data_IF_300484947665
#
_entry.id   IF_300484947665
#
_cell.length_a   1.000
_cell.length_b   1.000
_cell.length_c   1.000
_cell.angle_alpha   90.00
_cell.angle_beta   90.00
_cell.angle_gamma   90.00
#
_symmetry.space_group_name_H-M   'P 1'
#
loop_
_entity.id
_entity.type
_entity.pdbx_description
1 polymer ?
#
# COMPACT_ATOMS: atom_id res chain seq x y z
N UNK A 1 -43.16 -56.79 53.91
CA UNK A 1 -42.88 -56.63 52.75
C UNK A 1 -42.89 -55.55 51.79
N UNK A 2 -41.41 -55.18 51.50
CA UNK A 2 -41.15 -54.15 51.39
C UNK A 2 -40.35 -54.32 49.47
N UNK A 3 -41.36 -53.45 48.87
CA UNK A 3 -40.76 -53.72 47.09
C UNK A 3 -39.22 -53.03 47.03
N UNK A 4 -38.69 -53.49 46.63
CA UNK A 4 -37.52 -52.90 46.27
C UNK A 4 -37.32 -51.83 45.39
N UNK A 5 -37.07 -50.49 45.64
CA UNK A 5 -37.19 -49.80 44.91
C UNK A 5 -35.53 -49.98 43.50
N UNK A 6 -36.30 -49.94 42.50
CA UNK A 6 -35.53 -49.91 41.19
C UNK A 6 -34.58 -48.34 41.39
N UNK A 7 -33.54 -48.85 41.63
CA UNK A 7 -32.36 -47.36 41.45
C UNK A 7 -32.03 -47.25 39.87
N UNK A 8 -33.10 -46.63 39.14
CA UNK A 8 -32.73 -46.07 37.82
C UNK A 8 -31.49 -45.05 38.39
N UNK A 9 -30.24 -45.79 37.12
CA UNK A 9 -28.97 -44.72 37.49
C UNK A 9 -29.29 -43.82 36.82
N UNK A 10 -28.99 -42.42 37.56
CA UNK A 10 -28.94 -41.08 37.09
C UNK A 10 -28.15 -40.91 35.79
N UNK A 11 -26.65 -41.55 35.09
CA UNK A 11 -26.40 -41.30 34.20
C UNK A 11 -27.30 -42.16 32.75
N UNK A 12 -28.23 -42.92 32.80
CA UNK A 12 -28.70 -43.14 32.09
C UNK A 12 -29.34 -42.46 31.07
N UNK A 13 -30.13 -41.18 32.14
CA UNK A 13 -30.73 -39.95 31.42
C UNK A 13 -30.02 -39.29 30.77
N UNK A 14 -28.85 -38.95 30.49
CA UNK A 14 -27.51 -38.61 29.64
C UNK A 14 -27.37 -39.08 28.68
N UNK A 15 -26.62 -40.54 28.40
CA UNK A 15 -26.45 -41.41 27.21
C UNK A 15 -27.13 -40.86 26.72
N UNK A 16 -26.95 -40.45 24.95
CA UNK A 16 -27.29 -40.68 23.41
C UNK A 16 -26.45 -41.75 22.73
N UNK A 17 -27.63 -42.35 22.46
CA UNK A 17 -27.37 -43.83 21.14
C UNK A 17 -27.38 -43.32 20.02
N UNK A 18 -25.89 -43.53 19.58
CA UNK A 18 -26.17 -42.96 17.64
C UNK A 18 -25.63 -43.99 16.61
N UNK A 19 -26.11 -45.00 16.15
CA UNK A 19 -25.09 -46.07 15.14
C UNK A 19 -24.73 -47.27 16.44
N UNK A 20 -25.71 -47.51 17.08
CA UNK A 20 -25.25 -48.62 18.09
C UNK A 20 -24.21 -48.27 19.25
N UNK A 21 -23.47 -46.61 19.08
CA UNK A 21 -22.86 -46.47 20.03
C UNK A 21 -23.23 -45.63 20.81
N UNK A 22 -22.85 -45.54 22.28
CA UNK A 22 -23.35 -45.00 23.38
C UNK A 22 -22.40 -43.99 23.73
N UNK A 23 -22.97 -42.28 23.71
CA UNK A 23 -22.19 -41.15 24.09
C UNK A 23 -22.78 -40.70 25.14
N UNK A 24 -22.06 -40.07 26.12
CA UNK A 24 -22.29 -39.46 26.72
C UNK A 24 -23.43 -38.06 26.85
N UNK A 25 -23.78 -37.94 25.73
CA UNK A 25 -24.53 -37.06 25.53
C UNK A 25 -24.68 -36.76 24.04
N UNK A 26 -25.74 -35.49 23.59
CA UNK A 26 -25.58 -35.54 21.88
C UNK A 26 -24.26 -34.79 21.68
N UNK A 27 -23.75 -33.50 22.73
CA UNK A 27 -22.76 -32.89 22.16
C UNK A 27 -21.41 -33.50 22.28
N UNK A 28 -21.11 -34.91 22.86
CA UNK A 28 -20.17 -35.36 22.95
C UNK A 28 -20.50 -36.39 22.02
N UNK A 29 -21.29 -37.13 21.53
CA UNK A 29 -21.85 -37.95 20.11
C UNK A 29 -21.27 -36.63 18.76
N UNK A 30 -21.45 -35.45 18.58
CA UNK A 30 -21.04 -34.86 17.53
C UNK A 30 -19.18 -34.62 17.49
N UNK A 31 -18.93 -34.18 18.87
CA UNK A 31 -17.52 -33.72 18.80
C UNK A 31 -16.19 -35.07 18.61
N UNK A 32 -17.13 -36.73 19.14
CA UNK A 32 -16.71 -37.53 18.61
C UNK A 32 -16.67 -38.26 16.88
N UNK A 33 -17.37 -37.35 16.38
CA UNK A 33 -18.13 -37.94 14.84
C UNK A 33 -17.37 -36.50 14.28
N UNK A 34 -16.66 -35.69 14.56
CA UNK A 34 -15.89 -35.08 14.64
C UNK A 34 -16.61 -33.72 13.39
N UNK A 35 -17.92 -33.24 14.14
CA UNK A 35 -18.90 -32.50 13.77
C UNK A 35 -19.38 -31.15 14.93
N UNK A 36 -19.53 -30.37 14.64
CA UNK A 36 -19.74 -29.16 15.37
C UNK A 36 -21.62 -28.99 16.23
N UNK A 37 -21.31 -29.91 17.45
CA UNK A 37 -22.87 -29.83 17.57
C UNK A 37 -24.18 -28.70 17.64
N UNK A 38 -23.61 -27.33 17.38
CA UNK A 38 -24.39 -26.03 16.89
C UNK A 38 -25.21 -26.42 15.64
N UNK A 39 -23.82 -26.81 14.66
CA UNK A 39 -24.11 -26.59 13.26
C UNK A 39 -25.12 -28.46 13.27
N UNK A 40 -25.06 -29.44 14.15
CA UNK A 40 -25.74 -30.53 13.68
C UNK A 40 -27.17 -29.57 13.89
N UNK A 41 -27.78 -29.22 15.25
CA UNK A 41 -29.03 -28.40 15.53
C UNK A 41 -29.60 -27.54 14.69
N UNK A 42 -28.81 -26.37 13.65
CA UNK A 42 -28.82 -25.94 13.11
C UNK A 42 -29.38 -26.48 11.70
N UNK A 43 -29.12 -27.17 11.07
CA UNK A 43 -28.76 -28.46 9.61
C UNK A 43 -30.34 -28.84 10.23
N UNK A 44 -30.65 -29.38 11.37
CA UNK A 44 -31.67 -30.31 11.86
C UNK A 44 -33.01 -29.39 11.71
N UNK A 45 -33.16 -27.95 11.90
CA UNK A 45 -33.72 -26.93 12.07
C UNK A 45 -34.37 -26.36 10.43
N UNK A 46 -32.79 -26.08 9.95
CA UNK A 46 -33.20 -25.52 8.26
C UNK A 46 -33.66 -26.92 7.40
N UNK A 47 -33.15 -27.85 7.48
CA UNK A 47 -33.83 -29.18 6.98
C UNK A 47 -35.60 -30.05 7.19
N UNK A 48 -35.50 -29.44 8.66
CA UNK A 48 -36.91 -30.43 9.32
C UNK A 48 -36.94 -31.73 9.54
N UNK A 49 -35.58 -31.84 9.70
CA UNK A 49 -35.23 -32.99 10.71
C UNK A 49 -34.40 -33.48 11.62
N UNK A 50 -34.53 -34.72 12.00
CA UNK A 50 -34.72 -35.00 13.30
C UNK A 50 -32.70 -35.11 13.62
N UNK A 51 -32.47 -35.28 14.49
CA UNK A 51 -30.86 -34.83 15.53
C UNK A 51 -30.27 -36.34 14.89
N UNK A 52 -30.49 -36.99 14.52
CA UNK A 52 -29.72 -38.21 13.93
C UNK A 52 -30.20 -38.29 12.49
N UNK A 53 -30.99 -37.68 11.73
CA UNK A 53 -31.12 -37.74 10.14
C UNK A 53 -30.12 -36.81 10.14
N UNK A 54 -30.17 -35.42 10.83
CA UNK A 54 -29.08 -34.07 10.19
C UNK A 54 -27.81 -34.97 10.53
N UNK A 55 -27.09 -35.56 11.67
CA UNK A 55 -25.73 -36.55 11.67
C UNK A 55 -25.79 -37.33 10.51
N UNK A 56 -26.79 -38.10 10.08
CA UNK A 56 -26.08 -39.15 9.03
C UNK A 56 -25.92 -38.38 7.58
N UNK A 57 -26.70 -37.33 7.45
CA UNK A 57 -26.75 -36.29 6.08
C UNK A 57 -25.62 -35.85 6.63
N UNK A 58 -24.96 -34.68 7.16
CA UNK A 58 -23.66 -33.70 7.61
C UNK A 58 -22.40 -35.16 6.90
N UNK A 59 -22.55 -36.26 7.62
CA UNK A 59 -21.68 -37.52 7.92
C UNK A 59 -21.52 -37.88 5.91
N UNK A 60 -22.79 -38.07 5.88
CA UNK A 60 -22.95 -38.54 3.83
C UNK A 60 -22.14 -37.20 3.15
N UNK A 61 -22.41 -36.12 3.25
CA UNK A 61 -22.19 -34.81 3.24
C UNK A 61 -20.92 -34.08 2.87
N UNK A 62 -19.50 -35.11 3.91
CA UNK A 62 -18.47 -35.04 4.45
C UNK A 62 -17.79 -36.12 3.68
N UNK A 63 -18.36 -37.35 3.72
CA UNK A 63 -17.29 -38.30 2.88
C UNK A 63 -18.11 -38.21 1.35
N UNK A 64 -18.99 -37.02 0.83
CA UNK A 64 -19.09 -36.90 -0.69
C UNK A 64 -17.95 -35.45 -1.08
N UNK A 65 -17.78 -35.05 -0.10
CA UNK A 65 -16.57 -33.72 -0.45
C UNK A 65 -15.43 -34.59 -0.47
N UNK A 66 -15.12 -35.89 0.09
CA UNK A 66 -13.60 -36.90 -0.29
C UNK A 66 -13.53 -36.75 -1.32
N UNK A 67 -12.04 -36.80 -1.96
CA UNK A 67 -11.77 -37.07 -3.32
C UNK A 67 -10.68 -37.77 -3.21
N UNK A 68 -10.08 -37.82 -4.34
CA UNK A 68 -8.86 -38.85 -4.56
C UNK A 68 -8.14 -38.02 -5.67
N UNK A 69 -7.10 -37.62 -5.23
CA UNK A 69 -6.02 -36.75 -6.19
C UNK A 69 -4.37 -37.24 -5.94
N UNK A 70 -3.71 -37.54 -7.05
CA UNK A 70 -2.29 -38.19 -7.10
C UNK A 70 -2.34 -38.95 -6.10
N UNK A 71 -3.34 -39.95 -5.93
CA UNK A 71 -3.11 -41.11 -5.19
C UNK A 71 -3.25 -41.15 -3.75
N UNK A 72 -4.09 -40.00 -3.56
CA UNK A 72 -4.09 -39.88 -2.33
C UNK A 72 -5.44 -39.25 -1.98
N UNK A 73 -6.48 -39.52 -0.76
CA UNK A 73 -7.64 -39.10 -0.38
C UNK A 73 -7.43 -37.96 0.76
N UNK A 74 -8.27 -37.20 -0.07
CA UNK A 74 -7.95 -35.84 0.63
C UNK A 74 -9.69 -35.64 1.32
N UNK A 75 -9.38 -35.33 2.51
CA UNK A 75 -11.02 -34.66 3.22
C UNK A 75 -11.70 -33.61 2.68
N UNK A 76 -11.17 -32.26 1.96
CA UNK A 76 -12.09 -31.56 2.07
C UNK A 76 -10.99 -31.00 0.74
N UNK A 77 -11.41 -29.95 -0.60
CA UNK A 77 -10.56 -29.12 -1.29
C UNK A 77 -9.88 -28.31 -0.52
N UNK A 78 -9.62 -27.78 0.57
CA UNK A 78 -9.38 -26.62 1.50
C UNK A 78 -7.95 -27.46 1.90
N UNK A 79 -8.06 -28.39 2.00
CA UNK A 79 -6.58 -29.22 2.97
C UNK A 79 -5.75 -30.09 1.84
N UNK A 80 -6.38 -30.34 0.15
CA UNK A 80 -5.75 -30.56 -0.58
C UNK A 80 -4.92 -29.34 -1.12
N UNK A 81 -5.44 -27.97 -1.64
CA UNK A 81 -5.31 -26.78 -1.68
C UNK A 81 -4.15 -26.41 -0.80
N UNK A 82 -3.76 -25.87 0.26
CA UNK A 82 -3.34 -25.87 1.85
C UNK A 82 -1.62 -26.47 1.31
N UNK A 83 -2.08 -28.01 1.41
CA UNK A 83 -1.14 -29.18 0.86
C UNK A 83 0.02 -28.36 -0.31
N UNK A 84 -0.91 -28.37 -1.23
CA UNK A 84 0.00 -28.08 -2.59
C UNK A 84 0.32 -25.96 -2.66
N UNK A 85 -0.15 -25.36 -1.45
CA UNK A 85 -0.10 -24.02 -1.81
C UNK A 85 -0.57 -23.33 -2.81
N UNK A 86 -1.60 -23.92 -2.94
CA UNK A 86 -2.30 -23.38 -4.11
C UNK A 86 -3.67 -22.62 -3.34
N UNK A 87 -3.96 -21.63 -4.56
CA UNK A 87 -5.44 -21.04 -3.90
C UNK A 87 -6.77 -21.65 -4.53
N UNK A 88 -7.72 -22.21 -3.42
CA UNK A 88 -8.49 -22.50 -3.13
C UNK A 88 -10.32 -21.98 -5.03
N UNK A 89 -9.65 -20.51 -4.51
CA UNK A 89 -10.52 -20.02 -5.32
C UNK A 89 -10.33 -20.44 -6.95
N UNK A 90 -8.88 -20.02 -6.78
CA UNK A 90 -8.28 -20.05 -8.42
C UNK A 90 -9.36 -21.84 -9.20
N UNK A 91 -8.76 -22.92 -8.02
CA UNK A 91 -9.39 -24.08 -8.57
C UNK A 91 -10.56 -24.59 -8.85
N UNK A 92 -11.76 -23.52 -7.88
CA UNK A 92 -13.18 -23.68 -7.88
C UNK A 92 -13.60 -22.85 -9.23
N UNK A 93 -12.90 -21.46 -9.65
CA UNK A 93 -13.28 -20.70 -10.38
C UNK A 93 -12.58 -21.40 -11.83
N UNK A 94 -11.73 -22.50 -11.96
CA UNK A 94 -11.38 -23.09 -13.40
C UNK A 94 -12.52 -24.25 -13.57
N UNK A 95 -13.40 -24.63 -12.00
CA UNK A 95 -14.15 -25.41 -12.09
C UNK A 95 -15.69 -25.04 -12.91
N UNK A 96 -16.02 -24.00 -12.13
CA UNK A 96 -17.36 -23.37 -12.39
C UNK A 96 -17.14 -22.54 -13.37
N UNK A 97 -15.70 -21.95 -13.96
CA UNK A 97 -16.04 -21.07 -15.26
C UNK A 97 -16.12 -22.11 -16.40
N UNK A 98 -14.74 -22.65 -16.57
CA UNK A 98 -14.39 -23.53 -17.94
C UNK A 98 -14.71 -24.99 -17.83
N UNK A 99 -15.62 -25.41 -16.43
CA UNK A 99 -16.08 -27.04 -16.71
C UNK A 99 -15.03 -27.80 -16.74
N UNK A 100 -14.00 -27.52 -15.78
CA UNK A 100 -13.12 -28.72 -15.26
C UNK A 100 -13.29 -29.61 -14.07
N UNK A 101 -12.74 -30.82 -14.38
CA UNK A 101 -13.03 -31.26 -13.39
C UNK A 101 -12.01 -31.04 -11.76
N UNK A 102 -12.42 -31.68 -11.18
CA UNK A 102 -11.56 -31.09 -10.17
C UNK A 102 -9.81 -31.24 -9.95
N UNK A 103 -9.82 -32.63 -10.84
CA UNK A 103 -8.65 -33.31 -10.96
C UNK A 103 -7.70 -32.21 -12.13
N UNK A 104 -8.09 -31.79 -12.65
CA UNK A 104 -7.59 -31.18 -14.16
C UNK A 104 -7.89 -29.78 -13.64
N UNK A 105 -8.57 -29.29 -13.10
CA UNK A 105 -8.56 -27.90 -12.26
C UNK A 105 -7.39 -27.77 -11.36
N UNK A 106 -6.84 -28.85 -10.52
CA UNK A 106 -5.80 -28.35 -9.32
C UNK A 106 -4.81 -28.83 -10.26
N UNK A 107 -4.49 -29.93 -11.21
CA UNK A 107 -3.61 -29.77 -11.69
C UNK A 107 -2.70 -28.85 -12.53
N UNK A 108 -3.76 -27.53 -13.28
CA UNK A 108 -3.68 -26.92 -13.84
C UNK A 108 -3.34 -25.66 -12.90
N UNK A 109 -3.48 -25.59 -11.73
CA UNK A 109 -4.03 -24.57 -10.70
C UNK A 109 -1.77 -24.79 -9.93
N UNK A 110 -1.65 -26.03 -9.95
CA UNK A 110 -0.13 -26.60 -9.38
C UNK A 110 0.80 -25.99 -10.61
N UNK A 111 0.79 -26.63 -11.80
CA UNK A 111 1.10 -26.31 -12.94
C UNK A 111 1.26 -24.45 -12.64
N UNK A 112 0.31 -24.12 -13.08
CA UNK A 112 0.80 -22.30 -13.00
C UNK A 112 1.26 -21.90 -11.43
N UNK A 113 0.80 -22.06 -10.61
CA UNK A 113 1.77 -21.81 -9.59
C UNK A 113 3.43 -21.79 -9.30
N UNK A 114 3.62 -23.53 -10.49
CA UNK A 114 5.40 -23.67 -10.85
C UNK A 114 5.54 -22.86 -12.02
N UNK A 115 4.96 -22.10 -12.85
CA UNK A 115 5.10 -21.25 -13.76
C UNK A 115 5.14 -19.72 -13.23
N UNK A 116 5.13 -19.74 -11.86
CA UNK A 116 5.09 -18.36 -11.38
C UNK A 116 5.96 -18.27 -10.53
N UNK A 117 7.02 -19.53 -10.05
CA UNK A 117 8.57 -19.64 -9.18
C UNK A 117 8.62 -18.93 -9.42
N UNK A 118 10.10 -17.87 -9.38
CA UNK A 118 11.56 -17.09 -9.97
C UNK A 118 12.53 -17.62 -8.90
N UNK A 119 13.33 -17.63 -9.52
CA UNK A 119 14.91 -17.95 -9.03
C UNK A 119 15.91 -16.88 -9.26
N UNK A 120 16.05 -16.00 -8.21
CA UNK A 120 16.73 -15.17 -8.45
C UNK A 120 18.59 -15.19 -7.12
N UNK A 121 18.91 -14.99 -8.29
CA UNK A 121 21.03 -15.15 -7.19
C UNK A 121 20.79 -16.36 -6.30
N UNK A 122 20.05 -17.62 -6.88
CA UNK A 122 20.72 -18.61 -6.15
C UNK A 122 19.39 -19.04 -5.01
N UNK A 123 18.68 -17.69 -5.01
CA UNK A 123 17.16 -17.82 -3.68
C UNK A 123 15.96 -18.15 -4.50
N UNK A 124 14.64 -19.28 -4.23
CA UNK A 124 14.05 -19.37 -4.60
C UNK A 124 12.63 -18.43 -4.26
N UNK A 125 11.82 -17.70 -5.47
CA UNK A 125 10.95 -17.15 -4.78
C UNK A 125 9.44 -17.85 -5.41
N UNK A 126 8.44 -17.16 -4.30
CA UNK A 126 6.92 -18.02 -4.80
C UNK A 126 6.84 -17.10 -5.90
N UNK A 127 6.97 -16.04 -6.16
CA UNK A 127 6.55 -15.28 -7.38
C UNK A 127 7.99 -14.37 -8.28
N UNK A 128 7.66 -13.69 -9.39
CA UNK A 128 8.27 -12.54 -9.35
C UNK A 128 8.09 -11.65 -8.75
N UNK A 129 7.06 -11.19 -8.30
CA UNK A 129 6.11 -9.77 -7.15
C UNK A 129 6.95 -10.32 -6.17
N UNK A 130 7.20 -11.67 -5.42
CA UNK A 130 7.68 -11.54 -4.04
C UNK A 130 8.78 -11.33 -3.99
N UNK A 131 9.62 -11.78 -5.22
CA UNK A 131 11.22 -11.14 -5.34
C UNK A 131 11.31 -9.75 -5.17
N UNK A 132 10.30 -8.82 -6.14
CA UNK A 132 10.49 -7.44 -6.33
C UNK A 132 9.96 -6.79 -4.74
N UNK A 133 9.21 -7.64 -4.42
CA UNK A 133 8.54 -7.11 -2.78
C UNK A 133 9.72 -6.93 -1.74
N UNK A 134 10.62 -8.61 -1.77
CA UNK A 134 11.88 -8.62 -0.68
C UNK A 134 12.90 -7.65 -1.18
N UNK A 135 13.60 -7.28 -2.33
CA UNK A 135 14.11 -6.71 -2.73
C UNK A 135 13.79 -5.09 -2.83
N UNK A 136 12.59 -4.65 -2.39
CA UNK A 136 12.08 -3.05 -2.19
C UNK A 136 12.28 -2.48 -3.17
N UNK A 137 11.41 -2.86 -4.40
CA UNK A 137 11.26 -2.81 -5.85
C UNK A 137 10.06 -2.74 -6.26
N UNK A 138 9.10 -1.70 -6.57
CA UNK A 138 7.93 -2.39 -6.84
C UNK A 138 8.02 -2.66 -8.47
N UNK A 139 7.18 -4.17 -8.50
CA UNK A 139 7.01 -5.00 -9.64
C UNK A 139 7.03 -4.24 -11.02
N UNK A 140 5.56 -3.29 -11.12
CA UNK A 140 5.42 -2.49 -11.85
C UNK A 140 6.58 -1.95 -12.81
N UNK A 141 7.95 -1.57 -11.89
CA UNK A 141 8.71 -0.50 -12.28
C UNK A 141 9.75 -1.48 -13.43
N UNK A 142 9.74 -2.78 -12.57
CA UNK A 142 10.89 -3.91 -13.28
C UNK A 142 10.03 -4.34 -14.81
N UNK A 143 8.81 -4.19 -14.69
CA UNK A 143 7.94 -4.92 -15.54
C UNK A 143 7.91 -3.30 -17.09
N UNK A 144 7.67 -2.43 -16.58
CA UNK A 144 8.01 -1.15 -17.56
C UNK A 144 9.37 -1.23 -17.90
N UNK A 145 10.28 -1.20 -17.19
CA UNK A 145 11.80 -1.49 -17.93
C UNK A 145 11.82 -2.50 -19.00
N UNK A 146 11.57 -3.94 -18.86
CA UNK A 146 11.34 -4.68 -19.59
C UNK A 146 10.28 -4.35 -21.04
N UNK A 147 9.49 -3.36 -20.85
CA UNK A 147 8.58 -3.00 -22.09
C UNK A 147 9.83 -2.13 -22.72
N UNK A 148 10.33 -1.39 -22.22
CA UNK A 148 11.33 -0.47 -22.60
C UNK A 148 12.36 -0.45 -23.10
N UNK A 149 13.10 -1.75 -22.53
CA UNK A 149 14.33 -2.09 -23.10
C UNK A 149 14.47 -3.15 -23.31
N UNK A 150 13.29 -4.31 -23.84
CA UNK A 150 13.24 -5.88 -24.33
C UNK A 150 14.18 -6.88 -23.68
N UNK A 151 14.73 -5.93 -22.44
CA UNK A 151 15.08 -7.01 -21.11
C UNK A 151 14.33 -8.25 -20.45
N UNK A 152 15.16 -9.13 -20.13
CA UNK A 152 14.95 -9.84 -19.50
C UNK A 152 14.55 -9.38 -18.59
N UNK A 153 13.72 -10.58 -17.45
CA UNK A 153 13.16 -10.07 -15.73
C UNK A 153 14.54 -9.95 -15.20
N UNK A 154 15.22 -10.57 -15.21
CA UNK A 154 16.78 -10.97 -14.33
C UNK A 154 17.50 -9.43 -14.65
N UNK A 155 17.62 -8.94 -15.56
CA UNK A 155 18.65 -7.66 -16.26
C UNK A 155 17.63 -6.49 -16.28
N UNK A 156 16.46 -6.91 -16.23
CA UNK A 156 15.66 -5.37 -15.95
C UNK A 156 15.69 -5.10 -14.13
N UNK A 157 15.33 -6.27 -13.26
CA UNK A 157 15.28 -6.03 -12.28
C UNK A 157 16.91 -5.63 -11.70
N UNK A 158 18.21 -6.23 -11.78
CA UNK A 158 19.55 -5.50 -11.92
C UNK A 158 19.49 -3.97 -12.19
N UNK A 159 19.02 -3.58 -13.18
CA UNK A 159 19.20 -2.34 -13.38
C UNK A 159 18.07 -1.65 -12.83
N UNK A 160 16.95 -2.23 -12.91
CA UNK A 160 16.17 -1.30 -11.40
C UNK A 160 17.05 -0.75 -9.90
N UNK A 161 17.74 -2.05 -9.32
CA UNK A 161 18.32 -2.35 -8.47
C UNK A 161 19.44 -0.93 -8.11
N UNK A 162 20.03 -1.02 -9.50
CA UNK A 162 21.01 -0.22 -9.44
C UNK A 162 20.82 1.10 -9.63
N UNK A 163 19.98 1.47 -10.48
CA UNK A 163 19.16 3.13 -10.11
C UNK A 163 18.39 3.65 -9.02
N UNK A 164 17.86 2.65 -8.31
CA UNK A 164 17.27 2.79 -6.94
C UNK A 164 18.74 3.47 -5.97
N UNK A 165 19.50 2.29 -6.07
CA UNK A 165 20.96 2.47 -4.92
C UNK A 165 21.53 4.01 -5.49
N UNK A 166 21.36 4.09 -6.68
CA UNK A 166 22.19 5.38 -7.44
C UNK A 166 20.81 6.80 -7.16
N UNK A 167 20.21 6.67 -7.27
CA UNK A 167 18.94 7.59 -6.42
C UNK A 167 19.06 7.75 -5.60
N UNK A 168 19.37 6.06 -4.28
CA UNK A 168 19.51 7.14 -2.41
C UNK A 168 20.82 7.74 -2.20
N UNK A 169 22.27 7.40 -3.26
CA UNK A 169 23.47 7.77 -3.26
C UNK A 169 23.10 9.54 -3.67
N UNK A 170 22.05 9.86 -4.39
CA UNK A 170 22.13 11.16 -5.45
C UNK A 170 21.38 11.99 -4.25
N UNK A 171 20.00 11.53 -3.48
CA UNK A 171 19.52 12.08 -2.36
C UNK A 171 20.21 12.82 -1.41
N UNK A 172 20.80 11.48 -0.64
CA UNK A 172 22.02 11.80 -0.04
C UNK A 172 22.79 12.93 -0.48
N UNK A 173 23.68 13.23 -1.35
CA UNK A 173 24.30 14.27 -2.02
C UNK A 173 23.44 15.16 -2.74
N UNK A 174 23.03 14.97 -3.25
CA UNK A 174 22.24 16.51 -4.09
C UNK A 174 20.76 17.06 -3.53
N UNK A 175 20.35 15.98 -2.73
CA UNK A 175 19.36 16.45 -1.81
C UNK A 175 18.93 16.08 -0.46
N UNK A 176 20.33 16.51 0.52
CA UNK A 176 20.25 16.08 1.84
C UNK A 176 19.35 16.42 2.48
N UNK A 177 19.00 15.67 3.87
CA UNK A 177 17.81 16.09 4.83
C UNK A 177 18.18 15.33 5.99
N UNK A 178 18.15 15.76 7.05
CA UNK A 178 17.64 17.39 6.94
C UNK A 178 18.95 18.28 6.44
N UNK A 179 18.86 19.64 6.07
CA UNK A 179 20.14 20.08 5.51
C UNK A 179 20.42 21.18 6.30
N UNK A 180 21.80 21.71 6.70
CA UNK A 180 22.27 22.84 7.49
C UNK A 180 22.76 23.68 6.62
N UNK A 181 22.37 24.98 7.01
CA UNK A 181 23.05 26.37 6.10
C UNK A 181 22.96 27.42 6.64
N UNK A 182 24.02 28.26 6.99
CA UNK A 182 24.49 29.37 8.08
C UNK A 182 23.65 29.10 9.35
N UNK A 183 24.10 28.30 9.66
CA UNK A 183 23.67 27.89 11.16
C UNK A 183 21.75 27.88 11.58
N UNK A 184 21.37 27.44 10.03
CA UNK A 184 19.69 27.14 10.34
C UNK A 184 19.70 25.92 9.90
N UNK A 185 19.29 25.06 10.82
CA UNK A 185 18.23 23.82 9.96
C UNK A 185 17.37 23.44 9.15
N UNK A 186 16.81 22.96 8.19
CA UNK A 186 16.18 22.95 6.93
C UNK A 186 15.77 21.41 6.66
N UNK A 187 14.50 21.03 6.59
CA UNK A 187 14.39 19.65 6.39
C UNK A 187 14.42 19.11 5.31
N UNK A 188 15.31 19.72 4.42
CA UNK A 188 15.34 19.31 3.04
C UNK A 188 16.26 20.51 2.50
N UNK A 189 17.39 20.22 1.68
CA UNK A 189 17.90 21.07 0.69
C UNK A 189 16.78 22.17 -0.10
N UNK A 190 16.22 21.18 -0.85
CA UNK A 190 14.94 21.81 -1.93
C UNK A 190 13.95 23.08 -0.65
N UNK A 191 13.65 22.68 0.34
CA UNK A 191 13.23 23.39 1.09
C UNK A 191 14.37 24.90 1.68
N UNK A 192 15.47 24.59 2.32
CA UNK A 192 16.63 25.63 2.17
C UNK A 192 16.54 26.36 0.79
N UNK A 193 16.70 26.13 -0.47
CA UNK A 193 16.48 26.96 -1.60
C UNK A 193 15.29 27.53 -1.94
N UNK A 194 14.29 27.09 -1.82
CA UNK A 194 12.97 27.71 -1.07
C UNK A 194 12.85 28.80 -0.22
N UNK A 195 13.31 28.51 0.24
CA UNK A 195 13.59 29.95 1.87
C UNK A 195 14.42 30.65 1.19
N UNK A 196 15.50 30.48 0.61
CA UNK A 196 16.26 31.72 -0.56
C UNK A 196 15.57 32.10 -1.46
N UNK A 197 14.24 31.74 -1.85
CA UNK A 197 13.58 31.57 -3.59
C UNK A 197 14.43 31.07 -4.37
N UNK A 198 15.25 29.90 -4.76
CA UNK A 198 15.95 29.90 -5.51
C UNK A 198 15.32 28.52 -6.05
N UNK A 199 15.81 27.99 -7.25
CA UNK A 199 15.24 26.34 -7.93
C UNK A 199 16.77 25.77 -7.34
N UNK A 200 16.13 24.93 -6.62
CA UNK A 200 17.24 23.34 -6.24
C UNK A 200 17.65 22.84 -7.46
N UNK A 201 17.27 22.92 -8.75
CA UNK A 201 17.74 22.37 -9.83
C UNK A 201 18.92 23.12 -10.39
N UNK A 202 18.50 24.41 -10.04
CA UNK A 202 19.77 25.35 -10.95
C UNK A 202 21.31 25.02 -9.69
N UNK A 203 20.81 25.16 -8.65
CA UNK A 203 22.03 24.94 -7.43
C UNK A 203 22.47 23.75 -7.90
N UNK A 204 22.11 22.45 -8.11
CA UNK A 204 22.20 21.75 -7.83
C UNK A 204 23.19 21.30 -9.33
N UNK A 205 22.76 22.00 -10.59
CA UNK A 205 23.77 22.04 -11.93
C UNK A 205 24.79 22.49 -11.49
N UNK A 206 25.24 23.33 -10.77
CA UNK A 206 26.35 24.50 -9.89
C UNK A 206 26.85 23.62 -9.73
N UNK A 207 26.12 23.90 -8.66
CA UNK A 207 27.56 21.79 -8.19
C UNK A 207 28.17 21.09 -8.72
N UNK A 208 27.23 20.16 -9.64
CA UNK A 208 27.72 19.12 -10.63
C UNK A 208 28.52 19.77 -11.15
N UNK A 209 28.82 20.80 -12.16
CA UNK A 209 29.15 21.57 -13.37
C UNK A 209 30.76 22.27 -12.70
N UNK A 210 30.47 22.63 -11.47
CA UNK A 210 32.12 22.93 -10.95
C UNK A 210 32.75 22.04 -10.07
N UNK A 211 32.16 21.12 -9.74
CA UNK A 211 32.22 19.93 -8.25
C UNK A 211 32.60 20.81 -7.06
N UNK A 212 31.86 21.55 -6.72
CA UNK A 212 31.81 22.51 -5.48
C UNK A 212 30.54 21.95 -4.58
N UNK A 213 30.28 22.26 -3.63
CA UNK A 213 29.47 21.68 -2.35
C UNK A 213 28.28 22.52 -2.77
N UNK A 214 27.27 22.06 -2.00
CA UNK A 214 25.88 22.45 -2.23
C UNK A 214 25.27 23.74 -1.60
N UNK A 215 26.17 24.65 -0.45
CA UNK A 215 26.68 25.39 0.56
C UNK A 215 27.39 26.54 -0.72
N UNK A 216 28.67 25.78 -1.58
CA UNK A 216 28.85 27.30 -2.10
C UNK A 216 28.23 27.34 -3.25
N UNK A 217 27.45 26.23 -3.53
CA UNK A 217 26.56 26.92 -4.90
C UNK A 217 25.26 27.78 -5.16
N UNK A 218 24.51 27.79 -3.29
CA UNK A 218 24.07 28.23 -3.26
C UNK A 218 24.91 30.15 -2.52
N UNK A 219 25.86 30.03 -2.06
CA UNK A 219 26.59 31.08 -1.88
C UNK A 219 26.56 32.14 -3.23
N UNK A 220 27.09 31.16 -4.15
CA UNK A 220 27.20 31.95 -5.55
C UNK A 220 25.81 32.71 -5.88
N UNK A 221 24.89 31.83 -5.73
CA UNK A 221 23.76 32.63 -6.55
C UNK A 221 23.27 33.89 -5.07
N UNK A 222 23.48 33.71 -4.27
CA UNK A 222 23.31 34.70 -2.97
C UNK A 222 23.55 35.86 -3.13
N UNK A 223 25.28 35.64 -3.85
CA UNK A 223 26.31 36.92 -4.04
C UNK A 223 25.78 37.84 -5.14
N UNK A 224 25.25 36.91 -6.06
CA UNK A 224 25.33 36.97 -7.62
C UNK A 224 23.85 38.27 -7.97
N UNK A 225 22.66 37.16 -7.34
CA UNK A 225 21.32 37.57 -6.84
C UNK A 225 21.19 37.75 -5.11
N UNK A 226 20.95 38.91 -4.49
CA UNK A 226 20.82 38.74 -3.14
C UNK A 226 19.00 38.87 -2.96
N UNK A 227 18.26 37.20 -3.19
CA UNK A 227 17.08 36.85 -3.31
C UNK A 227 17.24 37.20 -1.63
N UNK A 228 15.46 38.31 -1.88
CA UNK A 228 14.46 37.92 -0.54
C UNK A 228 14.36 36.85 0.34
N UNK A 229 14.36 36.46 1.35
CA UNK A 229 14.31 35.18 1.97
C UNK A 229 12.88 35.09 2.12
N UNK A 230 12.03 33.72 1.63
CA UNK A 230 10.67 33.69 1.33
C UNK A 230 9.39 34.25 2.52
N UNK A 231 10.18 33.95 3.68
CA UNK A 231 9.65 34.04 5.19
C UNK A 231 10.44 35.15 6.57
N UNK A 232 10.99 36.05 5.66
CA UNK A 232 11.41 36.97 6.63
C UNK A 232 9.91 38.14 6.27
N UNK A 233 9.08 37.62 6.65
CA UNK A 233 7.71 39.06 7.18
C UNK A 233 8.76 39.48 8.03
N UNK A 234 9.74 40.46 7.71
CA UNK A 234 10.65 41.08 8.82
C UNK A 234 10.01 42.01 9.23
N UNK A 235 9.41 42.01 10.46
CA UNK A 235 8.61 43.01 11.64
C UNK A 235 8.67 44.25 12.26
N UNK A 236 10.28 44.56 11.23
CA UNK A 236 10.74 45.53 11.35
C UNK A 236 11.48 46.77 10.43
N UNK A 237 10.78 45.86 9.14
CA UNK A 237 10.74 47.27 7.87
C UNK A 237 9.53 47.12 7.62
N UNK A 238 8.40 47.65 7.85
CA UNK A 238 7.34 48.38 7.22
C UNK A 238 7.29 48.90 6.03
N UNK A 239 7.81 48.36 4.82
CA UNK A 239 7.52 48.89 3.45
C UNK A 239 6.21 48.42 3.98
N UNK A 240 5.20 49.54 3.82
CA UNK A 240 4.03 49.99 3.29
C UNK A 240 3.25 48.72 1.82
N UNK A 241 2.44 47.46 2.41
CA UNK A 241 2.00 47.46 0.70
C UNK A 241 1.49 48.67 0.14
N UNK A 242 1.94 48.36 -1.28
CA UNK A 242 0.94 49.17 -2.13
C UNK A 242 -0.56 49.52 -1.98
N UNK A 243 -0.96 48.93 -1.88
CA UNK A 243 -2.34 48.73 -1.10
C UNK A 243 -2.60 50.00 0.22
N UNK A 244 -1.82 50.17 1.03
CA UNK A 244 -1.42 50.74 2.50
C UNK A 244 -1.08 52.02 1.87
N UNK A 245 0.25 52.09 1.23
CA UNK A 245 0.76 53.25 0.43
C UNK A 245 -0.50 54.18 -0.35
N UNK A 246 -1.17 53.26 -1.26
CA UNK A 246 -2.83 53.97 -1.76
C UNK A 246 -3.66 54.80 -1.01
N UNK A 247 -3.72 53.61 0.28
CA UNK A 247 -4.55 54.34 1.39
C UNK A 247 -4.23 55.87 2.07
N UNK A 248 -3.01 55.31 2.53
CA UNK A 248 -1.92 56.46 3.26
C UNK A 248 -2.46 57.88 2.52
N UNK A 249 -1.84 57.81 0.87
CA UNK A 249 -1.83 58.63 0.51
C UNK A 249 -3.27 59.18 -0.93
N UNK A 250 -4.24 58.74 -0.44
CA UNK A 250 -5.97 58.83 -1.31
C UNK A 250 -5.92 58.38 -2.35
N UNK A 251 -4.45 57.50 -3.13
CA UNK A 251 -4.75 57.21 -4.41
C UNK A 251 -5.46 56.02 -4.49
N UNK A 252 -6.28 56.24 -5.17
CA UNK A 252 -7.03 54.40 -6.25
C UNK A 252 -5.80 53.67 -6.51
N UNK A 253 -5.80 52.36 -6.18
CA UNK A 253 -4.88 51.22 -6.44
C UNK A 253 -5.25 50.99 -8.01
N UNK A 254 -6.35 50.96 -8.73
CA UNK A 254 -6.75 51.24 -10.02
C UNK A 254 -5.89 52.28 -10.76
N UNK A 255 -5.80 53.07 -10.26
CA UNK A 255 -4.82 54.03 -10.85
C UNK A 255 -3.86 53.84 -11.05
N UNK A 256 -2.55 53.55 -10.20
CA UNK A 256 -1.59 52.98 -10.18
C UNK A 256 -0.96 51.82 -10.67
N UNK A 257 -2.06 50.64 -10.94
CA UNK A 257 -2.32 49.58 -11.52
C UNK A 257 -2.51 49.79 -13.07
N UNK A 258 -3.20 50.44 -13.78
CA UNK A 258 -3.14 50.83 -14.95
C UNK A 258 -2.25 52.09 -15.79
N UNK A 259 -1.20 52.86 -14.69
CA UNK A 259 -0.31 53.40 -15.04
C UNK A 259 0.86 52.79 -15.23
N UNK A 260 1.02 51.44 -14.48
CA UNK A 260 1.68 50.71 -14.47
C UNK A 260 2.12 49.70 -15.54
N UNK A 261 0.82 49.07 -16.02
CA UNK A 261 0.43 48.29 -17.00
C UNK A 261 0.79 49.12 -18.32
N UNK A 262 0.42 50.63 -18.20
CA UNK A 262 0.28 51.05 -19.59
C UNK A 262 1.79 51.77 -20.16
N UNK A 263 2.63 52.03 -18.97
CA UNK A 263 3.97 52.74 -19.29
C UNK A 263 4.73 51.61 -18.74
N UNK A 264 4.78 50.24 -18.77
CA UNK A 264 5.27 49.44 -18.24
C UNK A 264 7.11 50.04 -16.94
N UNK A 265 6.14 50.60 -15.67
CA UNK A 265 6.73 51.02 -15.39
C UNK A 265 6.75 50.39 -13.70
N UNK A 266 7.60 50.50 -12.88
CA UNK A 266 7.43 49.85 -11.58
C UNK A 266 6.61 50.39 -10.85
N UNK A 267 5.84 49.76 -9.77
CA UNK A 267 4.64 50.03 -8.90
C UNK A 267 4.79 51.55 -8.04
N UNK A 268 6.21 51.06 -7.80
CA UNK A 268 6.65 52.84 -6.95
C UNK A 268 6.40 53.73 -7.62
N UNK A 269 6.98 53.39 -8.87
CA UNK A 269 6.87 54.81 -9.70
C UNK A 269 6.28 55.21 -9.60
N UNK A 270 4.76 54.41 -10.23
CA UNK A 270 3.23 55.01 -10.50
C UNK A 270 2.64 55.27 -9.50
N UNK A 271 3.19 54.99 -8.41
CA UNK A 271 2.64 55.96 -6.98
C UNK A 271 3.09 57.42 -6.49
N UNK A 272 4.51 57.57 -7.46
CA UNK A 272 5.01 59.07 -6.99
C UNK A 272 4.14 59.15 -8.46
N UNK A 273 4.26 59.29 -9.29
CA UNK A 273 3.60 59.66 -10.11
C UNK A 273 1.95 60.08 -10.26
N UNK A 274 1.01 59.31 -9.24
CA UNK A 274 -0.35 59.59 -8.75
C UNK A 274 -0.17 60.46 -8.00
N UNK A 275 0.61 60.53 -6.77
CA UNK A 275 0.79 61.44 -5.87
C UNK A 275 1.18 63.05 -6.17
N UNK A 276 1.85 63.34 -7.08
CA UNK A 276 2.73 64.43 -7.64
C UNK A 276 0.92 64.94 -8.47
N UNK A 277 0.53 64.27 -9.04
CA UNK A 277 -1.08 64.59 -9.58
C UNK A 277 -1.85 65.22 -8.79
N UNK A 278 -2.12 64.16 -7.75
CA UNK A 278 -2.95 65.23 -6.46
C UNK A 278 -2.41 65.87 -5.71
N UNK A 279 -1.28 66.47 -5.54
CA UNK A 279 -0.56 67.74 -5.16
C UNK A 279 -0.70 68.77 -6.17
N UNK A 280 -1.10 68.95 -7.71
CA UNK A 280 -0.99 69.78 -8.75
C UNK A 280 -2.45 70.25 -8.72
N UNK A 281 -3.61 69.22 -8.66
CA UNK A 281 -4.97 70.11 -8.06
C UNK A 281 -5.14 70.51 -6.79
#
# INVERSE_FOLDING_TARGET
MHKPKRKSKYWEQFSYEYDGVTYSGKKNCCEKLGLRYLGVLQHAHDYNCTFEEAISQMLENKQKKEFVFRNRKWLSLDTCCDFYKINKYSVQQLQYQCGYTVQEALERSINHTNLLRFKYKGKNYASFRECCKELGIPECTVRRCMRETGRSKTVALNYCLKKAENRAGNQKVYNPSPFFYKGKKYDSFVKCCWNYNLEADKVRQKCIAEDISLAEALNYYLIQHPVRRKNDYDSTICHKSIAEQCRQYGIKYYDVYNYSSRYNCSKEEAIKHCFLKLSKN
#
